data_IF_648595781171
#
_entry.id   IF_648595781171
#
_cell.length_a   1.000
_cell.length_b   1.000
_cell.length_c   1.000
_cell.angle_alpha   90.00
_cell.angle_beta   90.00
_cell.angle_gamma   90.00
#
_symmetry.space_group_name_H-M   'P 1'
#
loop_
_entity.id
_entity.type
_entity.pdbx_description
1 polymer ?
#
# COMPACT_ATOMS: atom_id res chain seq x y z
N UNK A 1 11.91 67.90 -16.62
CA UNK A 1 11.02 67.87 -15.12
C UNK A 1 9.41 67.45 -15.81
N UNK A 2 9.18 66.01 -15.13
CA UNK A 2 8.01 65.74 -15.49
C UNK A 2 8.16 63.94 -16.36
N UNK A 3 8.54 63.01 -15.67
CA UNK A 3 8.44 61.63 -15.53
C UNK A 3 6.73 61.47 -15.59
N UNK A 4 6.29 60.99 -16.22
CA UNK A 4 4.53 61.03 -16.59
C UNK A 4 4.98 59.09 -15.76
N UNK A 5 4.75 59.11 -14.89
CA UNK A 5 4.23 57.34 -14.15
C UNK A 5 2.90 57.29 -15.07
N UNK A 6 3.04 56.26 -15.57
CA UNK A 6 2.02 55.22 -16.39
C UNK A 6 1.58 54.72 -15.52
N UNK A 7 0.36 55.25 -14.32
CA UNK A 7 0.07 53.86 -13.07
C UNK A 7 -0.84 53.13 -13.89
N UNK A 8 -0.07 52.13 -14.00
CA UNK A 8 -1.21 51.22 -14.57
C UNK A 8 -1.67 50.75 -12.86
N UNK A 9 -3.19 50.72 -13.31
CA UNK A 9 -4.53 50.49 -12.34
C UNK A 9 -4.22 48.99 -12.69
N UNK A 10 -3.69 48.32 -11.66
CA UNK A 10 -4.16 47.01 -11.08
C UNK A 10 -5.31 46.90 -10.77
N UNK A 11 -6.27 46.27 -11.82
CA UNK A 11 -7.63 46.13 -11.88
C UNK A 11 -7.83 45.01 -10.20
N UNK A 12 -7.27 45.63 -9.22
CA UNK A 12 -7.71 44.41 -8.42
C UNK A 12 -9.25 43.88 -8.55
N UNK A 13 -9.68 43.10 -9.34
CA UNK A 13 -11.15 42.06 -9.61
C UNK A 13 -11.40 41.59 -8.31
N UNK A 14 -12.07 41.92 -7.34
CA UNK A 14 -12.36 41.65 -5.92
C UNK A 14 -12.65 40.24 -6.31
N UNK A 15 -11.81 39.47 -5.35
CA UNK A 15 -12.36 38.11 -4.99
C UNK A 15 -13.51 38.04 -5.02
N UNK A 16 -14.40 37.80 -5.66
CA UNK A 16 -15.89 37.55 -5.62
C UNK A 16 -15.77 36.16 -4.74
N UNK A 17 -16.30 36.50 -3.53
CA UNK A 17 -16.54 35.54 -2.07
C UNK A 17 -17.90 35.15 -3.02
N UNK A 18 -17.95 33.46 -3.12
CA UNK A 18 -18.76 33.05 -4.04
C UNK A 18 -20.36 32.94 -3.26
N UNK A 19 -21.38 33.70 -3.58
CA UNK A 19 -22.25 34.00 -3.09
C UNK A 19 -23.55 33.02 -3.29
N UNK A 20 -22.73 31.36 -3.00
CA UNK A 20 -23.47 30.19 -2.51
C UNK A 20 -24.27 30.27 -1.50
N UNK A 21 -25.80 30.51 -1.09
CA UNK A 21 -26.63 30.45 -0.68
C UNK A 21 -26.26 29.08 0.12
N UNK A 22 -26.98 29.01 1.75
CA UNK A 22 -26.51 27.73 2.31
C UNK A 22 -26.93 26.71 1.92
N UNK A 23 -28.41 26.97 1.44
CA UNK A 23 -28.94 26.04 0.44
C UNK A 23 -28.65 25.04 -0.94
N UNK A 24 -27.74 26.04 -1.88
CA UNK A 24 -27.15 25.27 -2.73
C UNK A 24 -25.87 25.25 -1.89
N UNK A 25 -25.30 24.86 -1.39
CA UNK A 25 -24.26 24.13 -0.50
C UNK A 25 -24.73 22.51 -0.15
N UNK A 26 -25.77 22.77 0.28
CA UNK A 26 -26.52 21.35 0.83
C UNK A 26 -26.97 20.01 -0.48
N UNK A 27 -27.57 21.22 -1.21
CA UNK A 27 -28.02 20.55 -2.73
C UNK A 27 -26.67 19.55 -3.36
N UNK A 28 -25.06 20.70 -3.01
CA UNK A 28 -23.76 20.36 -3.60
C UNK A 28 -23.68 19.15 -2.87
N UNK A 29 -22.96 19.16 -1.92
CA UNK A 29 -23.21 18.53 -0.74
C UNK A 29 -23.83 17.21 -0.71
N UNK A 30 -25.14 17.17 -1.38
CA UNK A 30 -26.01 15.78 -1.76
C UNK A 30 -25.63 15.73 -3.08
N UNK A 31 -25.74 15.84 -4.41
CA UNK A 31 -25.08 15.49 -5.22
C UNK A 31 -23.26 15.18 -4.94
N UNK A 32 -22.65 15.57 -4.69
CA UNK A 32 -21.31 15.11 -4.45
C UNK A 32 -20.90 13.93 -3.88
N UNK A 33 -21.77 13.63 -2.58
CA UNK A 33 -21.91 12.17 -2.01
C UNK A 33 -22.78 11.21 -2.69
N UNK A 34 -23.90 11.20 -3.44
CA UNK A 34 -24.15 10.81 -4.73
C UNK A 34 -23.53 9.71 -5.42
N UNK A 35 -22.73 11.10 -6.26
CA UNK A 35 -21.79 10.71 -7.24
C UNK A 35 -20.16 10.31 -6.76
N UNK A 36 -20.08 10.81 -5.52
CA UNK A 36 -19.02 9.46 -4.80
C UNK A 36 -19.43 7.96 -3.73
N UNK A 37 -20.32 7.85 -3.31
CA UNK A 37 -21.01 7.10 -3.33
C UNK A 37 -21.29 6.12 -4.67
N UNK A 38 -21.52 6.47 -5.86
CA UNK A 38 -21.31 5.67 -7.04
C UNK A 38 -20.19 5.13 -7.21
N UNK A 39 -19.36 6.29 -7.21
CA UNK A 39 -18.13 6.15 -8.01
C UNK A 39 -17.07 4.94 -6.82
N UNK A 40 -17.62 5.19 -5.66
CA UNK A 40 -16.80 3.79 -4.60
C UNK A 40 -17.94 2.69 -4.84
N UNK A 41 -18.81 2.31 -4.84
CA UNK A 41 -19.88 1.11 -5.31
C UNK A 41 -19.13 0.16 -6.50
N UNK A 42 -18.45 0.86 -7.54
CA UNK A 42 -17.98 0.70 -8.90
C UNK A 42 -16.87 0.19 -8.90
N UNK A 43 -16.00 0.82 -7.66
CA UNK A 43 -14.43 0.54 -7.57
C UNK A 43 -14.31 -0.45 -6.95
N UNK A 44 -15.32 -0.32 -5.60
CA UNK A 44 -15.45 -1.31 -4.46
C UNK A 44 -15.71 -3.13 -5.63
N UNK A 45 -16.69 -3.18 -6.23
CA UNK A 45 -17.08 -4.21 -7.35
C UNK A 45 -15.78 -4.22 -7.52
N UNK A 46 -15.11 -3.48 -8.63
CA UNK A 46 -14.26 -4.12 -9.14
C UNK A 46 -12.82 -4.12 -8.32
N UNK A 47 -12.85 -4.41 -7.10
CA UNK A 47 -11.79 -5.02 -6.38
C UNK A 47 -12.63 -6.53 -5.57
N UNK A 48 -13.23 -6.22 -5.78
CA UNK A 48 -14.10 -7.74 -5.39
C UNK A 48 -13.94 -8.80 -6.27
N UNK A 49 -13.99 -8.59 -7.91
CA UNK A 49 -13.28 -9.44 -8.58
C UNK A 49 -12.79 -10.32 -8.96
N UNK A 50 -11.29 -9.82 -8.54
CA UNK A 50 -9.98 -9.95 -8.87
C UNK A 50 -9.67 -11.64 -8.29
N UNK A 51 -10.39 -12.23 -7.62
CA UNK A 51 -10.35 -13.42 -6.90
C UNK A 51 -10.66 -14.58 -7.60
N UNK A 52 -11.62 -14.16 -9.07
CA UNK A 52 -12.67 -14.78 -9.76
C UNK A 52 -11.90 -14.70 -11.26
N UNK A 53 -10.33 -15.95 -11.70
CA UNK A 53 -10.14 -15.99 -13.21
C UNK A 53 -8.62 -16.32 -13.13
N UNK A 54 -8.11 -16.19 -13.63
CA UNK A 54 -6.51 -16.47 -14.35
C UNK A 54 -5.60 -15.02 -14.14
N UNK A 55 -5.20 -14.91 -13.16
CA UNK A 55 -3.99 -13.73 -12.70
C UNK A 55 -3.63 -13.28 -14.50
N UNK A 56 -3.20 -14.14 -14.98
CA UNK A 56 -2.37 -13.96 -16.56
C UNK A 56 -2.90 -13.03 -17.45
N UNK A 57 -4.31 -13.00 -17.63
CA UNK A 57 -4.99 -12.50 -18.47
C UNK A 57 -5.22 -10.97 -17.69
N UNK A 58 -5.54 -10.86 -16.51
CA UNK A 58 -5.50 -9.26 -15.93
C UNK A 58 -4.17 -8.69 -16.27
N UNK A 59 -3.11 -9.66 -15.41
CA UNK A 59 -2.00 -8.86 -15.58
C UNK A 59 -1.56 -8.59 -17.07
N UNK A 60 -1.67 -9.11 -17.95
CA UNK A 60 -1.65 -9.25 -19.60
C UNK A 60 -1.99 -7.49 -19.99
N UNK A 61 -3.09 -7.42 -19.26
CA UNK A 61 -3.78 -5.49 -19.32
C UNK A 61 -2.84 -4.25 -18.57
N UNK A 62 -2.46 -5.09 -17.61
CA UNK A 62 -1.71 -4.08 -16.55
C UNK A 62 0.07 -3.73 -16.80
N UNK A 63 0.52 -5.17 -16.63
CA UNK A 63 1.81 -5.07 -16.77
C UNK A 63 1.75 -6.91 -17.47
N UNK A 64 1.99 -6.23 -19.12
CA UNK A 64 2.23 -7.81 -19.85
C UNK A 64 3.64 -8.82 -19.59
N UNK A 65 4.55 -7.59 -19.31
CA UNK A 65 5.79 -8.59 -18.92
C UNK A 65 6.09 -9.52 -17.98
N UNK A 66 5.20 -8.99 -16.55
CA UNK A 66 5.12 -9.81 -14.89
C UNK A 66 3.94 -10.50 -15.80
N UNK A 67 2.92 -10.77 -16.46
CA UNK A 67 2.09 -11.94 -17.07
C UNK A 67 3.02 -12.80 -17.81
N UNK A 68 4.11 -12.29 -18.77
CA UNK A 68 4.41 -13.42 -18.89
C UNK A 68 5.63 -14.48 -18.20
N UNK A 69 6.25 -13.99 -17.12
CA UNK A 69 6.78 -14.48 -16.31
C UNK A 69 5.94 -15.66 -15.62
N UNK A 70 4.37 -15.19 -15.33
CA UNK A 70 3.31 -15.85 -14.37
C UNK A 70 3.46 -17.30 -15.07
N UNK A 71 3.83 -18.24 -14.11
CA UNK A 71 3.69 -19.62 -13.97
C UNK A 71 1.99 -20.26 -13.47
N UNK A 72 1.51 -21.21 -14.26
CA UNK A 72 0.28 -21.54 -13.77
C UNK A 72 0.53 -22.67 -12.70
N UNK A 73 1.86 -23.15 -12.58
CA UNK A 73 2.26 -23.66 -11.38
C UNK A 73 2.64 -22.88 -9.92
N UNK A 74 3.20 -21.62 -10.34
CA UNK A 74 3.37 -20.90 -8.84
C UNK A 74 1.70 -20.61 -8.52
N UNK A 75 0.83 -21.03 -8.81
CA UNK A 75 -0.29 -20.62 -7.82
C UNK A 75 -0.43 -18.56 -7.52
N UNK A 76 -0.29 -18.17 -8.38
CA UNK A 76 -0.32 -16.75 -8.35
C UNK A 76 -1.38 -16.36 -8.30
N UNK A 77 -1.87 -15.34 -7.49
CA UNK A 77 -3.02 -14.11 -7.16
C UNK A 77 -2.57 -13.11 -7.43
N UNK A 78 -3.66 -12.24 -8.00
CA UNK A 78 -3.53 -10.26 -8.10
C UNK A 78 -4.11 -10.33 -6.97
N UNK A 79 -3.88 -9.58 -5.90
CA UNK A 79 -4.64 -8.83 -4.91
C UNK A 79 -4.58 -6.92 -5.07
N UNK A 80 -5.80 -6.88 -4.77
CA UNK A 80 -6.44 -5.43 -4.90
C UNK A 80 -6.82 -4.92 -3.93
N UNK A 81 -6.06 -3.46 -3.86
CA UNK A 81 -6.90 -2.61 -2.51
C UNK A 81 -6.99 -1.50 -2.80
N UNK A 82 -7.84 -0.44 -2.65
CA UNK A 82 -8.56 1.01 -2.25
C UNK A 82 -7.70 1.73 -1.56
N UNK A 83 -6.98 2.78 -2.01
CA UNK A 83 -6.06 3.56 -0.85
C UNK A 83 -5.74 5.22 -1.62
N UNK A 84 -4.76 5.85 -1.24
CA UNK A 84 -4.47 7.01 -1.61
C UNK A 84 -4.85 8.23 0.06
N UNK A 85 -4.31 9.28 -0.21
CA UNK A 85 -4.56 10.44 0.38
C UNK A 85 -5.88 10.98 0.20
N UNK A 86 -6.34 11.59 -1.33
CA UNK A 86 -7.47 12.36 -1.68
C UNK A 86 -8.58 10.98 -2.76
N UNK A 87 -9.49 11.53 -2.16
CA UNK A 87 -10.64 11.09 -2.94
C UNK A 87 -10.97 11.80 -4.37
N UNK A 88 -11.41 10.61 -5.54
CA UNK A 88 -11.71 9.18 -5.37
C UNK A 88 -10.40 8.10 -4.99
N UNK A 89 -10.75 7.41 -4.32
CA UNK A 89 -9.20 6.42 -4.35
C UNK A 89 -8.71 5.70 -5.21
N UNK A 90 -7.19 5.70 -5.09
CA UNK A 90 -6.59 5.02 -6.12
C UNK A 90 -6.53 3.44 -5.92
N UNK A 91 -6.62 2.74 -7.01
CA UNK A 91 -6.28 1.45 -7.04
C UNK A 91 -4.95 0.80 -7.14
N UNK A 92 -4.44 -0.30 -5.97
CA UNK A 92 -2.96 -0.26 -5.75
C UNK A 92 -3.35 -2.02 -5.84
N UNK A 93 -2.04 -2.94 -6.41
CA UNK A 93 -2.05 -4.03 -6.61
C UNK A 93 -0.93 -4.77 -6.03
N UNK A 94 -1.13 -6.17 -5.52
CA UNK A 94 0.06 -6.58 -5.50
C UNK A 94 0.44 -8.53 -5.86
N UNK A 95 1.08 -8.90 -6.44
CA UNK A 95 0.88 -10.43 -6.64
C UNK A 95 1.33 -11.36 -5.78
N UNK A 96 0.42 -12.38 -5.36
CA UNK A 96 0.95 -13.01 -4.13
C UNK A 96 1.16 -14.73 -4.66
N UNK A 97 1.86 -15.62 -4.32
CA UNK A 97 1.41 -16.85 -4.40
C UNK A 97 0.48 -18.00 -3.42
N UNK A 98 0.28 -18.47 -3.52
CA UNK A 98 -0.16 -19.64 -2.79
C UNK A 98 0.11 -20.60 -2.26
N UNK A 99 1.10 -21.07 -3.74
CA UNK A 99 1.92 -22.23 -3.73
C UNK A 99 3.43 -21.50 -2.70
N UNK A 100 3.91 -22.43 -2.07
CA UNK A 100 5.21 -22.45 -1.59
C UNK A 100 6.52 -21.96 -2.72
N UNK A 101 6.75 -20.57 -3.20
CA UNK A 101 8.01 -20.44 -4.12
C UNK A 101 8.95 -20.45 -3.69
N UNK A 102 10.08 -21.03 -4.25
CA UNK A 102 11.10 -20.67 -3.66
C UNK A 102 12.17 -20.62 -4.93
N UNK A 103 13.23 -19.61 -4.61
CA UNK A 103 13.65 -19.14 -5.90
C UNK A 103 15.20 -20.33 -5.85
N UNK A 104 15.32 -20.97 -7.03
CA UNK A 104 16.32 -21.77 -6.92
C UNK A 104 17.31 -21.56 -7.43
N UNK A 105 17.41 -20.36 -7.94
CA UNK A 105 18.75 -19.82 -8.86
C UNK A 105 19.58 -18.64 -7.33
N UNK A 106 18.44 -18.37 -6.13
CA UNK A 106 19.03 -17.39 -4.84
C UNK A 106 20.18 -18.16 -3.78
N UNK A 107 20.14 -19.75 -4.34
CA UNK A 107 21.54 -20.60 -3.84
C UNK A 107 22.41 -21.28 -5.02
N UNK A 108 22.69 -20.23 -5.83
CA UNK A 108 23.50 -20.50 -6.88
C UNK A 108 23.88 -20.05 -8.14
N UNK A 109 25.53 -20.18 -8.32
CA UNK A 109 26.55 -21.24 -7.83
C UNK A 109 27.01 -20.68 -6.86
N UNK A 110 27.18 -22.02 -5.70
CA UNK A 110 27.90 -21.97 -4.56
C UNK A 110 29.43 -22.06 -5.09
N UNK A 111 30.65 -21.70 -5.15
CA UNK A 111 31.90 -21.76 -5.13
C UNK A 111 31.98 -23.12 -4.39
N UNK A 112 31.98 -24.42 -4.91
CA UNK A 112 32.10 -25.77 -4.18
C UNK A 112 33.62 -26.24 -4.00
N UNK A 113 34.65 -25.32 -4.39
CA UNK A 113 36.33 -25.02 -4.53
C UNK A 113 36.64 -24.92 -2.92
N UNK A 114 35.31 -23.92 -2.25
CA UNK A 114 36.05 -23.39 -0.85
C UNK A 114 35.58 -24.47 0.33
N UNK A 115 36.42 -25.52 0.73
CA UNK A 115 35.69 -25.81 1.88
C UNK A 115 34.68 -24.90 3.29
N UNK A 116 35.32 -23.78 2.96
CA UNK A 116 34.84 -22.86 3.62
C UNK A 116 33.21 -21.98 3.48
N UNK A 117 32.84 -22.89 2.33
CA UNK A 117 31.73 -22.02 1.82
C UNK A 117 30.11 -23.22 1.73
N UNK A 118 30.53 -24.31 1.80
CA UNK A 118 29.54 -25.55 1.66
C UNK A 118 28.91 -24.93 2.76
N UNK A 119 27.51 -24.12 2.86
CA UNK A 119 26.52 -24.65 3.93
C UNK A 119 26.43 -25.72 4.00
N UNK A 120 26.38 -26.04 5.26
CA UNK A 120 25.94 -27.19 6.19
C UNK A 120 24.55 -27.68 5.06
N UNK A 121 25.00 -29.25 5.11
CA UNK A 121 23.79 -30.14 4.26
C UNK A 121 22.50 -30.05 5.26
N UNK A 122 21.56 -30.10 4.48
CA UNK A 122 19.95 -29.83 5.07
C UNK A 122 19.70 -31.00 5.86
N UNK A 123 20.35 -31.82 6.16
CA UNK A 123 20.47 -33.41 7.20
C UNK A 123 21.31 -32.89 8.85
N UNK A 124 22.57 -31.75 8.49
CA UNK A 124 22.82 -31.66 9.71
C UNK A 124 22.85 -30.19 10.42
N UNK A 125 21.46 -29.86 10.45
CA UNK A 125 21.34 -27.89 11.18
C UNK A 125 20.15 -28.85 12.54
N UNK A 126 20.63 -29.57 13.25
CA UNK A 126 19.57 -29.83 14.48
C UNK A 126 20.58 -28.27 15.26
N UNK A 127 19.57 -27.30 15.72
CA UNK A 127 20.07 -26.42 16.56
C UNK A 127 21.03 -25.17 15.98
N UNK A 128 21.02 -25.03 14.87
CA UNK A 128 22.28 -24.12 13.95
C UNK A 128 21.71 -23.14 12.85
N UNK A 129 20.99 -22.57 13.04
CA UNK A 129 20.68 -22.12 11.84
C UNK A 129 21.20 -21.05 10.54
N UNK A 130 20.87 -21.75 9.27
CA UNK A 130 20.69 -21.06 8.04
C UNK A 130 19.30 -20.77 8.07
N UNK A 131 18.90 -19.73 8.47
CA UNK A 131 17.62 -19.37 7.87
C UNK A 131 17.43 -18.85 6.60
N UNK A 132 16.92 -19.14 5.59
CA UNK A 132 16.46 -18.68 4.63
C UNK A 132 15.27 -17.50 4.71
N UNK A 133 15.72 -16.15 5.47
CA UNK A 133 14.60 -15.17 5.89
C UNK A 133 13.94 -14.68 4.55
N UNK A 134 12.88 -15.00 4.49
CA UNK A 134 12.13 -14.45 3.21
C UNK A 134 12.12 -13.48 3.13
N UNK A 135 12.68 -12.44 2.50
CA UNK A 135 12.85 -11.07 2.60
C UNK A 135 11.67 -10.36 1.57
N UNK A 136 10.03 -10.08 2.37
CA UNK A 136 9.49 -9.35 1.21
C UNK A 136 9.60 -8.32 0.35
N UNK A 137 10.28 -7.97 -0.46
CA UNK A 137 10.68 -6.49 -1.53
C UNK A 137 8.88 -6.63 -2.17
N UNK A 138 8.38 -6.97 -2.30
CA UNK A 138 7.01 -6.84 -2.80
C UNK A 138 5.95 -6.06 -1.89
N UNK A 139 6.14 -4.85 -2.26
CA UNK A 139 5.18 -3.71 -1.78
C UNK A 139 4.07 -3.74 -2.87
N UNK A 140 3.28 -3.41 -2.07
CA UNK A 140 2.05 -2.66 -2.74
C UNK A 140 2.22 -1.64 -4.29
N UNK A 141 1.62 -1.94 -5.13
CA UNK A 141 1.73 -1.02 -6.13
C UNK A 141 0.66 -0.18 -7.12
N UNK A 142 0.99 0.92 -7.40
CA UNK A 142 -0.45 1.38 -8.02
C UNK A 142 -1.02 1.30 -9.20
N UNK A 143 -2.23 1.22 -9.62
CA UNK A 143 -2.51 0.99 -11.24
C UNK A 143 -2.97 2.24 -11.58
N UNK A 144 -1.86 2.84 -12.06
CA UNK A 144 -1.66 4.11 -13.04
C UNK A 144 -2.17 3.62 -14.29
N UNK A 145 -2.45 4.44 -15.07
CA UNK A 145 -2.95 4.19 -16.69
C UNK A 145 -1.25 4.78 -17.19
N UNK A 146 -0.19 5.13 -16.58
CA UNK A 146 0.40 5.92 -17.23
C UNK A 146 1.80 5.88 -17.29
N UNK A 147 2.41 4.99 -15.82
CA UNK A 147 4.14 4.47 -15.79
C UNK A 147 3.68 4.07 -14.16
N UNK A 148 4.24 2.98 -14.04
CA UNK A 148 4.85 2.08 -12.76
C UNK A 148 5.73 2.71 -12.88
N UNK A 149 5.95 3.44 -12.56
CA UNK A 149 7.62 4.03 -11.95
C UNK A 149 7.85 2.94 -10.78
N UNK A 150 9.21 2.48 -10.70
CA UNK A 150 9.45 1.44 -9.38
C UNK A 150 9.82 1.99 -8.51
N UNK A 151 9.88 3.57 -8.25
CA UNK A 151 10.22 4.49 -7.24
C UNK A 151 9.08 5.27 -7.25
N UNK A 152 7.77 4.90 -6.92
CA UNK A 152 6.46 5.59 -6.55
C UNK A 152 6.58 5.30 -4.78
N UNK A 153 6.52 6.70 -4.34
CA UNK A 153 6.73 7.01 -2.62
C UNK A 153 5.65 5.86 -1.98
N UNK A 154 4.40 5.14 -2.54
CA UNK A 154 3.62 5.05 -2.05
C UNK A 154 4.15 3.06 -1.60
N UNK A 155 4.98 3.05 -2.67
CA UNK A 155 5.60 1.64 -3.03
C UNK A 155 6.89 1.19 -2.12
N UNK A 156 7.46 2.28 -1.95
CA UNK A 156 8.68 2.38 -1.27
C UNK A 156 8.35 2.21 0.22
N UNK A 157 7.37 2.93 0.68
CA UNK A 157 6.89 3.28 2.20
C UNK A 157 6.33 1.94 2.59
N UNK A 158 5.88 0.89 1.44
CA UNK A 158 5.35 -0.41 1.96
C UNK A 158 6.75 -1.92 1.48
N UNK A 159 7.83 -1.56 0.85
CA UNK A 159 8.93 -1.87 1.07
C UNK A 159 9.54 -1.63 1.79
N UNK A 160 9.82 -0.94 2.53
CA UNK A 160 10.65 -0.96 3.66
C UNK A 160 10.35 -1.04 5.02
N UNK A 161 9.65 -1.47 4.88
CA UNK A 161 8.24 -2.85 6.29
C UNK A 161 9.26 -3.95 6.26
N UNK A 162 10.35 -4.26 7.22
CA UNK A 162 10.84 -5.59 7.13
C UNK A 162 9.79 -6.30 8.13
N UNK A 163 9.18 -7.47 7.73
CA UNK A 163 8.29 -7.97 8.55
C UNK A 163 8.74 -9.43 8.74
N UNK A 164 9.51 -9.48 10.03
CA UNK A 164 9.95 -11.19 10.54
C UNK A 164 9.09 -11.80 10.23
N UNK A 165 8.89 -13.66 9.68
CA UNK A 165 8.25 -14.41 8.79
C UNK A 165 8.89 -15.57 9.12
N UNK A 166 8.08 -15.66 10.27
CA UNK A 166 8.21 -17.40 11.06
C UNK A 166 7.72 -18.41 10.35
N UNK A 167 8.32 -19.76 10.20
CA UNK A 167 7.91 -20.56 8.76
C UNK A 167 6.57 -21.54 9.53
N UNK A 168 6.54 -21.54 11.07
CA UNK A 168 5.23 -22.27 11.55
C UNK A 168 3.77 -21.44 11.64
N UNK A 169 2.88 -21.65 10.78
CA UNK A 169 1.75 -20.81 10.72
C UNK A 169 0.92 -20.35 11.91
N UNK A 170 1.23 -21.51 13.23
CA UNK A 170 0.54 -20.90 14.47
C UNK A 170 1.61 -19.95 15.28
N UNK A 171 2.38 -19.82 15.22
CA UNK A 171 3.33 -18.75 15.79
C UNK A 171 3.32 -17.67 15.33
N UNK A 172 3.08 -17.40 13.91
CA UNK A 172 2.22 -16.25 12.88
C UNK A 172 1.36 -15.75 13.21
N UNK A 173 0.03 -16.99 13.56
CA UNK A 173 -1.14 -16.51 14.12
C UNK A 173 -1.10 -15.56 15.59
N UNK A 174 -0.15 -15.89 16.26
CA UNK A 174 -0.27 -15.73 17.35
C UNK A 174 0.91 -14.41 17.89
N UNK A 175 1.47 -14.05 16.98
CA UNK A 175 2.62 -13.16 16.70
C UNK A 175 1.39 -11.85 16.11
N UNK A 176 0.27 -12.57 14.96
CA UNK A 176 -0.75 -11.18 14.53
C UNK A 176 -1.80 -10.87 15.94
N UNK A 177 -1.95 -12.08 16.35
CA UNK A 177 -2.74 -11.22 17.78
C UNK A 177 -2.17 -10.50 18.80
N UNK A 178 -0.55 -10.90 19.11
CA UNK A 178 -0.36 -9.95 19.88
C UNK A 178 0.12 -8.77 19.74
N UNK A 179 0.31 -8.57 18.20
CA UNK A 179 0.50 -7.18 17.58
C UNK A 179 -0.70 -6.68 17.71
N UNK A 180 -2.06 -7.48 16.98
CA UNK A 180 -3.44 -6.46 17.76
C UNK A 180 -3.48 -5.91 19.27
N UNK A 181 -3.08 -6.88 20.23
CA UNK A 181 -3.19 -6.30 21.01
C UNK A 181 -2.51 -5.64 21.59
N UNK A 182 -0.99 -5.39 21.41
CA UNK A 182 0.09 -3.83 21.64
C UNK A 182 -0.58 -2.70 21.08
N UNK A 183 -1.06 -2.68 19.45
CA UNK A 183 -1.71 -1.74 19.12
C UNK A 183 -3.17 -1.23 19.73
N UNK A 184 -3.89 -2.31 20.46
CA UNK A 184 -4.90 -1.56 21.44
C UNK A 184 -4.36 -1.17 22.34
N UNK A 185 -3.86 -1.38 23.07
CA UNK A 185 -3.00 -0.69 24.38
C UNK A 185 -2.76 0.51 24.24
N UNK A 186 -1.47 0.68 23.13
CA UNK A 186 -1.32 1.65 22.27
C UNK A 186 -2.06 3.01 22.11
N UNK A 187 -3.12 2.53 21.48
CA UNK A 187 -4.37 3.46 21.06
C UNK A 187 -5.13 3.86 22.35
N UNK A 188 -5.44 2.84 23.45
CA UNK A 188 -5.97 3.55 24.60
C UNK A 188 -5.32 4.06 25.46
N UNK A 189 -3.93 3.93 25.38
CA UNK A 189 -2.77 4.82 26.33
C UNK A 189 -2.89 6.41 25.31
N UNK A 190 -2.90 6.35 23.89
CA UNK A 190 -3.07 7.60 23.51
C UNK A 190 -4.04 8.43 23.44
N UNK A 191 -5.53 7.76 23.80
CA UNK A 191 -6.69 8.38 24.20
C UNK A 191 -6.53 9.04 25.54
N UNK A 192 -6.38 8.27 26.53
CA UNK A 192 -5.97 8.59 27.91
C UNK A 192 -5.25 9.76 27.67
N UNK A 193 -4.15 10.07 27.23
CA UNK A 193 -3.74 11.03 27.71
C UNK A 193 -4.20 12.42 26.72
N UNK A 194 -4.83 11.94 25.36
CA UNK A 194 -5.91 12.96 24.77
C UNK A 194 -6.73 13.61 25.36
N UNK A 195 -7.45 12.65 26.51
CA UNK A 195 -8.58 13.16 27.53
C UNK A 195 -7.74 13.82 28.38
N UNK A 196 -6.81 13.76 28.87
CA UNK A 196 -6.21 14.48 30.10
C UNK A 196 -5.55 15.55 29.90
N UNK A 197 -5.30 15.93 28.22
CA UNK A 197 -4.94 16.81 28.00
C UNK A 197 -5.98 18.23 27.67
N UNK A 198 -7.09 17.28 26.81
CA UNK A 198 -8.58 18.30 26.61
C UNK A 198 -8.72 18.88 27.54
N UNK A 199 -9.32 17.91 29.07
CA UNK A 199 -9.46 18.15 30.05
C UNK A 199 -8.65 19.59 30.84
N UNK A 200 -7.35 19.79 31.01
CA UNK A 200 -6.58 20.75 31.04
C UNK A 200 -6.94 22.02 30.77
N UNK A 201 -7.05 21.88 29.32
CA UNK A 201 -7.37 23.14 28.37
C UNK A 201 -8.86 23.79 28.62
N UNK A 202 -9.72 22.66 29.59
CA UNK A 202 -10.97 23.02 29.66
C UNK A 202 -11.32 24.02 31.07
N UNK A 203 -9.95 24.22 31.61
CA UNK A 203 -10.10 24.49 32.86
C UNK A 203 -9.71 26.12 33.22
N UNK A 204 -8.57 26.51 32.41
CA UNK A 204 -8.56 28.02 31.82
C UNK A 204 -9.16 28.78 30.87
#
# INVERSE_FOLDING_TARGET
AGDSALERKEILVPKQKPLYSKESRIIQRACRRHVDTAVFKHLKKLVNFHNEGDPRLFLRFINPVEAKILDAASGALVRFRLGGTSYPPNIYYKICTRAPVVDMCASSPKDYTRAQQTKLVPGQIHNGQLMICRVENNGWRILSCRTQSPNCQSTQDTNCKKMDFHYCRINRQQDVARKKKIRKIEWMRKMYVYAHTSQKFRVT
#
